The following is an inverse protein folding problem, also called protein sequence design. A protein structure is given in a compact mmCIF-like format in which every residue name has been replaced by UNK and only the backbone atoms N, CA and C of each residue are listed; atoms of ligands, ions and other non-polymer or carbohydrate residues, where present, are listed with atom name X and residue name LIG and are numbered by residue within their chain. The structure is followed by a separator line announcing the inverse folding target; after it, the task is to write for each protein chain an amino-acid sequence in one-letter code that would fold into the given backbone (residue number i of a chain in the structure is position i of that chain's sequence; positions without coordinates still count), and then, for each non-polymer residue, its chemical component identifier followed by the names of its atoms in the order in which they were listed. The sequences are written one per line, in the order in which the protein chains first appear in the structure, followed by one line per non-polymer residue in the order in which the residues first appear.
data_IF_474867859789
#
_entry.id   IF_474867859789
#
_cell.length_a   1.000
_cell.length_b   1.000
_cell.length_c   1.000
_cell.angle_alpha   90.00
_cell.angle_beta   90.00
_cell.angle_gamma   90.00
#
_symmetry.space_group_name_H-M   'P 1'
#
loop_
_entity.id
_entity.type
_entity.pdbx_description
1 polymer ?
#
# COMPACT_ATOMS: atom_id res chain seq x y z
N UNK A 1 -6.23 41.55 23.59
CA UNK A 1 -6.34 40.03 23.72
C UNK A 1 -6.99 39.27 22.32
N UNK A 2 -6.44 38.46 21.90
CA UNK A 2 -6.40 37.46 20.22
C UNK A 2 -7.64 37.38 20.22
N UNK A 3 -8.49 37.19 18.70
CA UNK A 3 -9.92 36.87 18.51
C UNK A 3 -9.68 35.22 18.94
N UNK A 4 -10.65 35.07 19.95
CA UNK A 4 -11.14 33.44 20.15
C UNK A 4 -11.48 33.04 19.02
N UNK A 5 -10.36 31.83 18.33
CA UNK A 5 -10.70 31.51 17.22
C UNK A 5 -12.44 29.72 17.54
N UNK A 6 -12.97 30.44 16.71
CA UNK A 6 -14.64 29.42 16.88
C UNK A 6 -14.07 28.29 16.71
N UNK A 7 -14.79 27.22 17.82
CA UNK A 7 -13.92 25.90 18.10
C UNK A 7 -13.85 25.02 17.03
N UNK A 8 -14.83 24.94 16.17
CA UNK A 8 -15.07 24.38 15.00
C UNK A 8 -13.86 24.38 13.88
N UNK A 9 -12.97 25.39 13.90
CA UNK A 9 -11.64 26.16 13.16
C UNK A 9 -10.13 24.92 12.42
N UNK A 10 -10.37 24.46 14.04
CA UNK A 10 -8.87 24.19 14.76
C UNK A 10 -8.92 22.69 14.20
N UNK A 11 -9.82 22.46 14.10
CA UNK A 11 -10.30 20.72 13.82
C UNK A 11 -10.43 20.18 12.51
N UNK A 12 -10.72 20.93 11.54
CA UNK A 12 -10.62 20.55 10.32
C UNK A 12 -9.24 20.31 9.79
N UNK A 13 -8.95 19.58 8.33
CA UNK A 13 -8.07 18.60 7.89
C UNK A 13 -7.44 20.17 7.44
N UNK A 14 -6.32 20.78 7.04
CA UNK A 14 -5.31 21.24 6.63
C UNK A 14 -5.35 20.90 4.97
N UNK A 15 -4.85 22.07 4.04
CA UNK A 15 -5.37 22.09 2.81
C UNK A 15 -3.97 20.59 2.34
N UNK A 16 -2.75 21.61 2.82
CA UNK A 16 -1.91 20.53 2.70
C UNK A 16 -1.96 18.98 2.95
N UNK A 17 -2.37 19.08 4.52
CA UNK A 17 -2.70 17.35 4.75
C UNK A 17 -3.71 16.72 4.06
N UNK A 18 -4.84 17.70 3.62
CA UNK A 18 -5.88 16.96 2.30
C UNK A 18 -5.07 16.75 1.51
N UNK A 19 -4.30 16.99 1.15
CA UNK A 19 -3.40 16.77 -0.12
C UNK A 19 -3.05 15.69 -0.09
N UNK A 20 -2.15 15.96 0.67
CA UNK A 20 -1.01 14.79 1.44
C UNK A 20 -2.05 13.26 1.31
N UNK A 21 -2.92 12.96 1.78
CA UNK A 21 -4.39 12.39 2.20
C UNK A 21 -4.86 11.58 0.53
N UNK A 22 -5.14 12.64 0.05
CA UNK A 22 -5.21 12.23 -1.46
C UNK A 22 -4.64 11.80 -1.96
N UNK A 23 -3.30 12.21 -2.08
CA UNK A 23 -2.40 11.57 -2.84
C UNK A 23 -1.72 9.80 -2.36
N UNK A 24 -2.01 9.30 -0.94
CA UNK A 24 -1.85 8.10 -0.45
C UNK A 24 -3.33 7.56 -1.03
N UNK A 25 -4.31 8.17 -1.10
CA UNK A 25 -5.23 7.05 -1.71
C UNK A 25 -5.06 6.91 -3.19
N UNK A 26 -4.43 7.39 -3.73
CA UNK A 26 -4.02 7.30 -5.02
C UNK A 26 -2.94 6.11 -5.14
N UNK A 27 -2.03 6.51 -4.52
CA UNK A 27 -0.90 5.41 -4.17
C UNK A 27 -1.56 4.01 -3.78
N UNK A 28 -2.27 3.57 -2.68
CA UNK A 28 -3.13 2.84 -2.43
C UNK A 28 -3.64 2.06 -3.73
N UNK A 29 -4.36 2.60 -4.39
CA UNK A 29 -5.37 2.23 -5.68
C UNK A 29 -3.88 1.68 -6.55
N UNK A 30 -3.31 2.52 -6.91
CA UNK A 30 -2.41 1.75 -7.88
C UNK A 30 -1.49 0.86 -7.29
N UNK A 31 -1.08 0.38 -5.87
CA UNK A 31 -1.10 -0.61 -5.16
C UNK A 31 -1.84 -1.71 -5.67
N UNK A 32 -3.18 -1.72 -5.21
CA UNK A 32 -4.14 -2.63 -5.98
C UNK A 32 -3.88 -2.80 -7.50
N UNK A 33 -4.29 -2.04 -8.08
CA UNK A 33 -3.73 -1.89 -9.53
C UNK A 33 -2.38 -3.10 -9.86
N UNK A 34 -1.35 -2.47 -9.34
CA UNK A 34 -0.07 -3.40 -9.59
C UNK A 34 -0.10 -4.96 -9.38
N UNK A 35 -0.55 -4.89 -8.24
CA UNK A 35 -0.94 -6.25 -7.54
C UNK A 35 -1.34 -7.44 -8.49
N UNK A 36 -3.04 -6.29 -8.99
CA UNK A 36 -3.89 -7.38 -10.09
C UNK A 36 -2.78 -7.65 -11.36
N UNK A 37 -2.17 -6.95 -11.71
CA UNK A 37 -1.00 -6.70 -13.20
C UNK A 37 -0.02 -8.11 -12.90
N UNK A 38 0.62 -8.14 -11.52
CA UNK A 38 0.99 -9.24 -11.13
C UNK A 38 0.28 -10.24 -11.05
N UNK A 39 -0.94 -10.73 -10.40
CA UNK A 39 -1.82 -11.66 -10.78
C UNK A 39 -1.82 -12.26 -11.75
N UNK A 40 -2.79 -11.25 -12.70
CA UNK A 40 -2.84 -12.02 -14.22
C UNK A 40 -1.40 -12.38 -14.73
N UNK A 41 -0.18 -11.74 -14.12
CA UNK A 41 1.24 -12.51 -14.54
C UNK A 41 1.59 -13.74 -14.69
N UNK A 42 1.19 -13.91 -13.22
CA UNK A 42 1.40 -15.19 -12.25
C UNK A 42 0.34 -16.82 -13.00
N UNK A 43 -0.74 -15.96 -13.34
CA UNK A 43 -1.69 -16.66 -14.00
C UNK A 43 -0.90 -16.83 -15.16
N UNK A 44 -0.52 -15.99 -16.21
CA UNK A 44 -0.20 -16.19 -17.76
C UNK A 44 1.56 -17.52 -17.56
N UNK A 45 1.92 -17.83 -16.35
CA UNK A 45 2.88 -18.65 -16.41
C UNK A 45 2.63 -20.23 -15.13
N UNK A 46 1.31 -20.24 -14.90
CA UNK A 46 0.35 -21.31 -14.59
C UNK A 46 0.94 -21.36 -12.97
N UNK A 47 1.32 -20.69 -12.44
CA UNK A 47 1.81 -20.00 -11.04
C UNK A 47 0.53 -19.33 -9.83
N UNK A 48 -0.85 -20.78 -9.96
CA UNK A 48 -2.28 -19.89 -9.23
C UNK A 48 -1.29 -19.84 -8.15
N UNK A 49 -1.04 -20.16 -7.04
CA UNK A 49 -1.03 -19.98 -5.52
C UNK A 49 -0.26 -18.87 -5.76
N UNK A 50 0.95 -17.94 -6.68
CA UNK A 50 1.38 -16.94 -6.29
C UNK A 50 0.46 -15.95 -6.48
N UNK A 51 -0.13 -16.45 -7.73
CA UNK A 51 -2.12 -15.83 -8.63
C UNK A 51 -2.84 -14.89 -7.24
N UNK A 52 -2.80 -16.39 -6.19
CA UNK A 52 -3.69 -16.03 -4.76
C UNK A 52 -3.56 -14.83 -4.21
N UNK A 53 -2.23 -15.37 -4.00
CA UNK A 53 -1.47 -14.51 -3.04
C UNK A 53 -1.88 -12.76 -3.33
N UNK A 54 -1.44 -12.72 -5.29
CA UNK A 54 -1.26 -11.29 -5.63
C UNK A 54 -2.83 -10.97 -5.35
N UNK A 55 -3.64 -11.76 -5.30
CA UNK A 55 -5.34 -11.15 -5.52
C UNK A 55 -5.85 -10.67 -3.75
N UNK A 56 -5.13 -11.31 -3.60
CA UNK A 56 -5.66 -11.01 -1.66
C UNK A 56 -4.59 -9.61 -1.31
N UNK A 57 -3.41 -9.61 -1.64
CA UNK A 57 -2.96 -8.40 -1.51
C UNK A 57 -3.26 -6.73 -2.77
N UNK A 58 -4.00 -7.38 -3.57
CA UNK A 58 -4.70 -6.64 -3.92
C UNK A 58 -5.81 -6.11 -3.35
N UNK A 59 -6.60 -7.22 -2.65
CA UNK A 59 -8.15 -6.70 -2.00
C UNK A 59 -7.88 -5.72 -1.04
N UNK A 60 -6.58 -6.08 -0.19
CA UNK A 60 -6.30 -5.33 0.85
C UNK A 60 -5.25 -3.94 1.07
N UNK A 61 -5.11 -3.91 -0.46
CA UNK A 61 -4.73 -1.91 -0.98
C UNK A 61 -5.85 -1.26 -1.07
N UNK A 62 -6.92 -1.78 -1.84
CA UNK A 62 -8.11 -1.09 -1.45
C UNK A 62 -9.01 -1.22 -0.61
N UNK A 63 -8.75 -2.19 0.56
CA UNK A 63 -9.71 -1.64 1.84
C UNK A 63 -8.44 -0.26 2.32
N UNK A 64 -7.06 -0.74 2.26
CA UNK A 64 -6.29 0.41 2.78
C UNK A 64 -6.55 2.17 2.31
N UNK A 65 -6.98 2.11 0.64
CA UNK A 65 -7.47 3.36 0.28
C UNK A 65 -8.84 3.52 1.18
N UNK A 66 -9.36 2.63 0.84
CA UNK A 66 -11.03 2.98 1.49
C UNK A 66 -11.01 3.48 2.98
N UNK A 67 -9.91 3.12 4.02
CA UNK A 67 -9.67 3.60 5.47
C UNK A 67 -9.45 4.91 5.12
N UNK A 68 -8.30 5.82 4.39
CA UNK A 68 -7.86 7.28 3.76
C UNK A 68 -8.67 7.72 3.66
N UNK A 69 -9.81 7.57 2.52
CA UNK A 69 -11.54 7.53 1.80
C UNK A 69 -12.35 7.94 2.85
N UNK A 70 -12.66 7.29 4.09
CA UNK A 70 -13.65 7.61 4.88
C UNK A 70 -12.84 8.63 6.29
N UNK A 71 -11.41 8.52 6.34
CA UNK A 71 -10.94 9.32 6.88
C UNK A 71 -11.27 10.71 6.38
N UNK A 72 -10.85 11.15 5.47
CA UNK A 72 -11.18 12.46 4.92
C UNK A 72 -12.54 12.95 5.12
N UNK A 73 -13.31 12.47 4.89
CA UNK A 73 -15.41 12.06 5.17
C UNK A 73 -15.22 12.58 6.97
N UNK A 74 -14.95 11.36 7.25
CA UNK A 74 -14.86 12.11 8.93
C UNK A 74 -14.12 13.14 9.23
N UNK A 75 -13.32 13.78 8.98
CA UNK A 75 -12.60 14.87 9.09
C UNK A 75 -13.16 16.27 8.43
N UNK A 76 -14.07 15.83 7.84
CA UNK A 76 -14.92 17.18 7.02
C UNK A 76 -14.87 17.59 5.45
N UNK A 77 -13.89 16.85 5.34
CA UNK A 77 -13.16 16.78 3.20
C UNK A 77 -13.23 16.54 2.34
N UNK A 78 -13.36 16.59 1.20
CA UNK A 78 -14.22 16.28 0.49
C UNK A 78 -12.67 15.05 -0.94
N UNK A 79 -13.39 13.74 -0.60
CA UNK A 79 -12.08 13.35 -1.87
C UNK A 79 -12.74 13.79 -3.12
N UNK A 80 -10.74 14.14 -3.62
CA UNK A 80 -10.67 14.04 -5.24
C UNK A 80 -10.05 12.94 -5.53
N UNK A 81 -10.98 12.17 -6.58
CA UNK A 81 -9.80 11.05 -7.15
C UNK A 81 -9.25 11.69 -8.73
N UNK A 82 -7.94 11.02 -8.76
CA UNK A 82 -6.57 11.28 -9.25
C UNK A 82 -7.12 10.19 -10.36
N UNK A 83 -6.07 10.35 -11.56
CA UNK A 83 -5.97 9.54 -12.67
C UNK A 83 -4.77 8.13 -11.63
N UNK A 84 -5.38 6.99 -12.54
CA UNK A 84 -4.38 5.98 -11.62
C UNK A 84 -3.17 5.33 -12.96
N UNK A 85 -1.75 5.71 -12.38
CA UNK A 85 -1.26 5.34 -13.32
C UNK A 85 -1.24 4.02 -14.16
N UNK A 86 -0.78 2.94 -15.24
CA UNK A 86 -1.02 2.27 -15.99
C UNK A 86 0.34 1.72 -15.78
N UNK A 87 0.19 0.31 -14.53
CA UNK A 87 0.98 -1.05 -13.97
C UNK A 87 2.01 -1.47 -14.52
N UNK A 88 3.17 -1.76 -14.75
CA UNK A 88 3.81 -2.91 -15.32
C UNK A 88 3.09 -3.95 -15.52
N UNK A 89 2.86 -4.68 -16.82
CA UNK A 89 1.98 -6.41 -17.08
C UNK A 89 3.24 -7.13 -17.01
N UNK A 90 4.51 -7.33 -17.29
CA UNK A 90 5.55 -8.31 -17.09
C UNK A 90 6.61 -8.66 -16.35
N UNK A 91 6.84 -9.15 -16.21
CA UNK A 91 8.02 -9.55 -15.03
C UNK A 91 8.93 -10.51 -15.39
N UNK A 92 10.28 -10.30 -15.13
CA UNK A 92 11.38 -11.14 -15.66
C UNK A 92 11.10 -12.93 -15.18
N UNK A 93 11.05 -12.88 -13.99
CA UNK A 93 10.84 -13.98 -13.25
C UNK A 93 9.78 -13.60 -11.69
N UNK A 94 9.37 -15.21 -11.34
CA UNK A 94 8.60 -14.85 -10.19
C UNK A 94 9.63 -14.16 -9.21
N UNK A 95 10.57 -14.18 -8.98
CA UNK A 95 11.69 -13.64 -8.42
C UNK A 95 11.82 -12.17 -8.15
N UNK A 96 11.53 -11.73 -10.21
CA UNK A 96 11.77 -10.03 -10.08
C UNK A 96 10.60 -9.76 -10.04
N UNK A 97 9.12 -10.59 -9.85
CA UNK A 97 8.06 -9.59 -9.13
C UNK A 97 8.04 -9.56 -8.05
N UNK A 98 8.64 -10.20 -7.26
CA UNK A 98 8.50 -10.03 -5.84
C UNK A 98 9.95 -9.05 -5.22
N UNK A 99 10.86 -8.92 -5.86
CA UNK A 99 11.36 -7.90 -5.72
C UNK A 99 11.22 -6.74 -6.02
N UNK A 100 9.94 -6.88 -6.87
CA UNK A 100 9.11 -5.57 -7.34
C UNK A 100 8.38 -5.15 -6.22
N UNK A 101 7.25 -6.05 -5.51
CA UNK A 101 6.59 -6.14 -4.55
C UNK A 101 7.84 -5.17 -3.13
N UNK A 102 8.41 -5.65 -3.15
CA UNK A 102 9.29 -5.51 -1.64
C UNK A 102 9.70 -3.87 -1.89
N UNK A 103 10.56 -3.91 -2.98
CA UNK A 103 10.88 -2.52 -3.29
C UNK A 103 9.45 -1.26 -3.24
N UNK A 104 8.32 -1.75 -3.92
CA UNK A 104 7.21 -1.12 -3.99
C UNK A 104 6.61 -0.54 -2.73
N UNK A 105 6.58 -2.32 -1.64
CA UNK A 105 6.25 -1.49 -0.17
C UNK A 105 7.12 -0.55 0.83
N UNK A 106 8.45 -0.80 0.20
CA UNK A 106 8.97 0.11 0.80
C UNK A 106 9.25 1.89 0.23
N UNK A 107 8.29 1.61 -1.05
CA UNK A 107 8.20 3.27 -1.76
C UNK A 107 7.09 3.72 -0.96
N UNK A 108 6.02 2.73 -0.61
CA UNK A 108 4.53 2.94 0.23
C UNK A 108 5.22 3.65 1.69
N UNK A 109 5.92 2.83 2.36
CA UNK A 109 6.68 2.90 3.61
C UNK A 109 6.98 4.55 3.73
N UNK A 110 8.00 4.66 2.77
CA UNK A 110 8.28 6.28 2.66
C UNK A 110 7.40 7.07 2.82
N UNK A 111 6.11 7.01 1.73
CA UNK A 111 4.73 7.51 1.82
C UNK A 111 4.48 7.84 3.12
N UNK A 112 4.26 6.79 3.69
CA UNK A 112 3.46 7.00 4.81
C UNK A 112 3.82 8.00 6.22
N UNK A 113 5.34 7.42 5.72
CA UNK A 113 6.83 8.13 7.02
C UNK A 113 6.41 9.71 6.40
N UNK A 114 6.36 10.48 5.34
CA UNK A 114 6.30 11.34 5.19
C UNK A 114 5.01 12.34 5.69
N UNK A 115 3.73 11.23 5.39
CA UNK A 115 2.24 12.15 6.19
C UNK A 115 2.62 11.85 7.55
N UNK A 116 3.34 11.20 7.76
CA UNK A 116 3.74 11.06 9.56
C UNK A 116 4.40 12.43 9.99
N UNK A 117 5.42 12.71 9.63
CA UNK A 117 5.83 14.52 9.41
C UNK A 117 5.21 15.12 9.45
N UNK A 118 4.47 15.34 8.43
CA UNK A 118 3.46 16.50 8.09
C UNK A 118 2.31 16.61 9.13
N UNK A 119 1.82 15.46 9.40
CA UNK A 119 1.26 15.44 10.75
C UNK A 119 1.67 15.94 11.78
N UNK A 120 2.66 15.37 12.64
CA UNK A 120 3.34 16.06 13.30
C UNK A 120 3.61 17.53 13.20
N UNK A 121 4.28 17.89 11.89
CA UNK A 121 4.54 19.11 11.74
C UNK A 121 3.14 20.30 11.92
N UNK A 122 2.42 19.64 11.24
CA UNK A 122 0.60 20.78 11.45
C UNK A 122 0.03 20.76 13.02
N UNK A 123 0.93 19.59 13.91
CA UNK A 123 0.28 19.64 15.23
C UNK A 123 -1.20 18.74 14.60
N UNK A 124 -1.90 17.74 13.42
CA UNK A 124 -2.52 17.03 13.69
C UNK A 124 -2.24 16.05 14.49
N UNK A 125 -2.86 15.93 15.37
CA UNK A 125 -2.73 14.79 16.28
C UNK A 125 -3.74 13.67 15.82
N UNK A 126 -4.73 14.14 15.65
CA UNK A 126 -5.71 13.30 14.96
C UNK A 126 -5.66 12.43 13.68
N UNK A 127 -4.92 13.13 12.39
CA UNK A 127 -4.02 12.24 11.54
C UNK A 127 -2.82 11.50 11.88
N UNK A 128 -2.34 11.93 12.78
CA UNK A 128 -1.19 10.92 13.33
C UNK A 128 -1.35 9.69 13.76
N UNK A 129 -2.43 10.01 14.77
CA UNK A 129 -3.11 8.66 15.23
C UNK A 129 -3.56 7.79 14.47
N UNK A 130 -4.34 7.77 13.38
CA UNK A 130 -4.47 7.37 12.47
C UNK A 130 -3.92 6.85 10.90
N UNK A 131 -2.50 7.47 11.31
CA UNK A 131 -1.38 6.49 10.35
C UNK A 131 -1.01 6.02 11.16
N UNK A 132 -0.86 5.66 12.58
CA UNK A 132 -0.39 4.85 12.98
C UNK A 132 -0.76 3.35 12.97
N UNK A 133 -1.71 3.49 12.63
CA UNK A 133 -1.80 2.00 11.94
C UNK A 133 -1.38 1.58 11.07
N UNK A 134 -0.84 2.62 9.72
CA UNK A 134 -0.43 2.39 8.75
C UNK A 134 0.99 1.74 8.75
N UNK A 135 1.42 2.83 9.60
CA UNK A 135 3.25 2.34 10.12
C UNK A 135 3.45 1.13 10.71
N UNK A 136 2.13 0.29 11.41
CA UNK A 136 2.50 -0.55 11.58
C UNK A 136 2.31 -1.51 10.71
N UNK A 137 1.52 -1.45 9.32
CA UNK A 137 0.70 -2.21 8.67
C UNK A 137 2.02 -2.47 7.58
N UNK A 138 2.64 -1.45 7.59
CA UNK A 138 4.05 -1.19 6.36
C UNK A 138 5.06 -2.30 6.75
N UNK A 139 5.60 -2.01 8.40
CA UNK A 139 6.67 -3.43 9.12
C UNK A 139 5.90 -4.61 8.29
N UNK A 140 4.66 -4.91 8.68
CA UNK A 140 4.25 -6.44 8.12
C UNK A 140 4.16 -6.62 6.63
N UNK A 141 3.75 -5.15 5.73
CA UNK A 141 3.90 -5.81 4.40
C UNK A 141 4.95 -6.14 4.04
N UNK A 142 6.50 -5.07 4.43
CA UNK A 142 7.64 -5.60 4.16
C UNK A 142 8.44 -6.95 4.27
N UNK A 143 7.97 -7.17 5.57
CA UNK A 143 8.23 -8.38 6.11
C UNK A 143 7.73 -9.81 5.49
N UNK A 144 6.57 -9.64 5.35
CA UNK A 144 6.00 -10.62 3.72
C UNK A 144 6.79 -10.48 2.78
N UNK A 145 6.73 -9.44 1.62
CA UNK A 145 7.33 -9.57 0.74
C UNK A 145 8.91 -9.69 0.96
N UNK A 146 9.57 -9.40 1.86
CA UNK A 146 11.08 -9.98 2.28
C UNK A 146 10.96 -11.28 2.28
N UNK A 147 10.00 -12.19 3.20
CA UNK A 147 10.00 -13.48 3.43
C UNK A 147 9.63 -14.43 1.58
N UNK A 148 8.94 -14.04 1.01
CA UNK A 148 8.83 -14.39 -0.41
C UNK A 148 10.17 -14.62 -1.32
N UNK A 149 10.47 -13.08 -1.29
CA UNK A 149 11.59 -13.05 -1.72
C UNK A 149 13.03 -13.91 -1.67
N UNK A 150 13.56 -13.83 -0.30
CA UNK A 150 14.20 -14.81 0.49
C UNK A 150 13.87 -16.20 0.27
N UNK A 151 12.57 -16.74 0.05
CA UNK A 151 12.49 -17.76 -0.06
C UNK A 151 12.80 -18.57 -1.71
N UNK A 152 12.34 -17.16 -2.52
CA UNK A 152 12.34 -17.45 -3.82
C UNK A 152 13.89 -17.57 -4.19
N UNK A 153 15.13 -16.80 -3.73
CA UNK A 153 16.59 -16.86 -3.83
C UNK A 153 16.67 -18.08 -3.39
N UNK A 154 16.50 -18.96 -2.25
CA UNK A 154 16.88 -20.08 -1.64
C UNK A 154 16.63 -21.32 -2.97
N UNK A 155 15.57 -20.93 -3.62
CA UNK A 155 15.10 -22.30 -4.19
C UNK A 155 15.85 -22.28 -5.59
N UNK A 156 15.91 -20.92 -5.68
CA UNK A 156 16.66 -20.82 -7.20
C UNK A 156 15.83 -20.85 -8.00
N UNK A 157 16.39 -21.44 -9.66
CA UNK A 157 15.68 -21.63 -10.81
C UNK A 157 14.83 -23.74 -10.29
N UNK A 158 15.04 -23.85 -8.96
CA UNK A 158 14.37 -25.09 -9.03
C UNK A 158 12.95 -25.73 -9.02
N UNK A 159 12.47 -25.95 -10.09
CA UNK A 159 10.75 -26.30 -10.27
C UNK A 159 10.26 -26.76 -9.52
N UNK A 160 10.67 -27.94 -8.37
CA UNK A 160 10.07 -28.70 -7.35
C UNK A 160 9.97 -27.52 -6.35
N UNK A 161 11.12 -26.69 -6.29
CA UNK A 161 10.81 -26.24 -5.15
C UNK A 161 9.88 -25.39 -5.19
N UNK A 162 9.50 -24.48 -6.57
CA UNK A 162 9.29 -23.05 -6.94
C UNK A 162 7.62 -23.87 -7.03
N UNK A 163 6.72 -25.08 -7.41
CA UNK A 163 5.85 -25.68 -7.03
C UNK A 163 5.36 -25.86 -5.79
N UNK A 164 6.24 -25.90 -4.88
CA UNK A 164 6.03 -26.59 -3.67
C UNK A 164 5.73 -25.20 -2.80
N UNK A 165 6.58 -23.84 -3.24
CA UNK A 165 6.36 -22.67 -2.59
C UNK A 165 4.40 -21.97 -3.33
N UNK A 166 4.51 -22.65 -4.56
CA UNK A 166 3.00 -21.64 -5.17
C UNK A 166 2.09 -22.88 -4.44
N UNK A 167 2.46 -24.10 -3.86
CA UNK A 167 1.16 -24.54 -3.53
C UNK A 167 1.23 -24.15 -2.19
N UNK A 168 2.08 -23.43 -1.60
CA UNK A 168 2.52 -23.02 0.22
C UNK A 168 1.20 -21.58 -0.19
N UNK A 169 1.43 -21.03 -1.05
CA UNK A 169 0.94 -19.27 -1.02
C UNK A 169 -0.84 -19.11 -1.32
N UNK A 170 -1.07 -20.18 -2.18
CA UNK A 170 -2.04 -20.50 -2.41
C UNK A 170 -3.43 -21.17 -1.28
N UNK A 171 -3.04 -21.10 -0.24
CA UNK A 171 -3.50 -21.71 0.88
C UNK A 171 -4.18 -20.84 1.63
#
# INVERSE_FOLDING_TARGET
APPLTSPGETDKLKKKMLKGLHDQINAEMFSAYLYLSMENYFQSISLRGFAAWMRVQAQEEMTHAMKFYDFIHERGGKVSLETIAKPEATWESPLAAFEAVLAHEQHVTSLINDLVDLAIGEKDHATNIFLQWFVSEQVEEEASAGEVVDRLRLIKDNPSGLFMMDAELGK
#
